data_IF_445877974901
#
_entry.id   IF_445877974901
#
_cell.length_a   1.000
_cell.length_b   1.000
_cell.length_c   1.000
_cell.angle_alpha   90.00
_cell.angle_beta   90.00
_cell.angle_gamma   90.00
#
_symmetry.space_group_name_H-M   'P 1'
#
loop_
_entity.id
_entity.type
_entity.pdbx_description
1 polymer ?
#
# COMPACT_ATOMS: atom_id res chain seq x y z
N UNK A 1 -4.89 3.85 -13.58
CA UNK A 1 -4.94 2.37 -13.17
C UNK A 1 -4.86 1.91 -12.00
N UNK A 2 -5.64 0.84 -11.77
CA UNK A 2 -6.68 0.52 -10.39
C UNK A 2 -5.62 0.36 -8.85
N UNK A 3 -6.38 0.47 -7.68
CA UNK A 3 -6.36 0.12 -6.48
C UNK A 3 -6.55 -1.37 -6.58
N UNK A 4 -5.21 -2.30 -6.86
CA UNK A 4 -6.19 -3.59 -7.06
C UNK A 4 -5.75 -4.20 -5.15
N UNK A 5 -6.52 -4.81 -5.05
CA UNK A 5 -7.24 -5.49 -3.91
C UNK A 5 -6.50 -7.00 -4.05
N UNK A 6 -5.71 -7.37 -2.74
CA UNK A 6 -4.99 -8.44 -3.19
C UNK A 6 -4.21 -9.23 -2.12
N UNK A 7 -4.87 -10.39 -1.75
CA UNK A 7 -4.21 -11.47 -0.52
C UNK A 7 -2.82 -12.52 -0.83
N UNK A 8 -3.09 -11.88 -2.57
CA UNK A 8 -1.45 -13.35 -3.06
C UNK A 8 -0.06 -12.43 -2.11
N UNK A 9 0.67 -13.18 -2.08
CA UNK A 9 2.33 -13.61 -1.92
C UNK A 9 2.56 -13.03 -3.08
N UNK A 10 2.49 -13.39 -4.50
CA UNK A 10 2.96 -13.31 -5.49
C UNK A 10 3.19 -11.74 -6.20
N UNK A 11 3.55 -10.92 -5.49
CA UNK A 11 3.41 -9.28 -5.94
C UNK A 11 4.62 -8.95 -7.37
N UNK A 12 5.06 -9.85 -6.95
CA UNK A 12 5.87 -9.84 -8.14
C UNK A 12 5.38 -10.23 -9.59
N UNK A 13 4.49 -11.17 -9.74
CA UNK A 13 3.27 -11.42 -11.07
C UNK A 13 2.44 -10.03 -11.53
N UNK A 14 2.56 -9.20 -10.30
CA UNK A 14 1.69 -7.81 -10.55
C UNK A 14 2.73 -6.92 -11.42
N UNK A 15 4.18 -7.22 -10.97
CA UNK A 15 4.87 -6.57 -12.22
C UNK A 15 4.70 -7.07 -13.33
N UNK A 16 3.95 -6.95 -14.45
CA UNK A 16 3.98 -7.03 -15.23
C UNK A 16 5.18 -5.89 -16.37
N UNK A 17 5.08 -6.21 -17.59
CA UNK A 17 6.42 -5.17 -17.99
C UNK A 17 6.25 -4.02 -18.46
N UNK A 18 5.30 -3.01 -18.12
CA UNK A 18 4.64 -1.74 -18.39
C UNK A 18 4.99 -1.30 -17.80
N UNK A 19 5.89 0.00 -17.91
CA UNK A 19 6.12 1.54 -17.70
C UNK A 19 5.48 2.19 -16.57
N UNK A 20 6.59 2.54 -16.12
CA UNK A 20 5.99 3.61 -14.16
C UNK A 20 5.72 2.50 -12.92
N UNK A 21 5.85 4.06 -11.84
CA UNK A 21 6.48 3.33 -10.69
C UNK A 21 4.54 2.76 -10.10
N UNK A 22 5.19 1.15 -9.30
CA UNK A 22 3.78 0.76 -8.45
C UNK A 22 4.01 1.25 -7.35
N UNK A 23 3.07 1.61 -6.82
CA UNK A 23 2.83 1.62 -5.21
C UNK A 23 2.07 0.43 -4.49
N UNK A 24 2.72 -0.63 -3.69
CA UNK A 24 2.02 -1.38 -2.67
C UNK A 24 1.46 -0.69 -0.87
N UNK A 25 0.51 -0.72 -0.72
CA UNK A 25 -0.41 -0.35 0.33
C UNK A 25 -0.40 -1.55 1.42
N UNK A 26 0.35 -1.71 2.03
CA UNK A 26 0.18 -2.33 2.87
C UNK A 26 -0.67 -2.58 4.32
N UNK A 27 -1.81 -2.79 4.34
CA UNK A 27 -3.11 -2.75 5.03
C UNK A 27 -3.45 -4.08 6.14
N UNK A 28 -3.65 -3.92 7.39
CA UNK A 28 -4.63 -4.74 8.50
C UNK A 28 -5.74 -4.54 7.55
N UNK A 29 -6.18 -6.46 7.80
CA UNK A 29 -6.98 -7.19 7.48
C UNK A 29 -8.26 -7.07 8.38
N UNK A 30 -9.47 -7.05 7.88
CA UNK A 30 -10.95 -6.85 8.19
C UNK A 30 -11.70 -5.72 7.98
N UNK A 31 -13.04 -5.65 8.39
CA UNK A 31 -14.13 -4.62 8.31
C UNK A 31 -14.91 -4.46 9.62
N UNK A 32 -14.59 -3.70 10.44
CA UNK A 32 -13.68 -2.83 10.00
C UNK A 32 -12.14 -3.09 10.27
N UNK A 33 -11.09 -2.33 9.88
CA UNK A 33 -9.96 -3.21 10.53
C UNK A 33 -9.49 -3.15 11.96
N UNK A 34 -8.66 -4.15 12.22
CA UNK A 34 -8.15 -4.12 13.50
C UNK A 34 -7.18 -3.66 13.95
N UNK A 35 -6.47 -2.37 13.07
CA UNK A 35 -5.79 -1.56 13.12
C UNK A 35 -6.39 0.01 13.06
N UNK A 36 -6.54 1.00 14.21
CA UNK A 36 -6.62 2.03 14.07
C UNK A 36 -5.92 2.92 13.10
N UNK A 37 -4.77 2.52 12.76
CA UNK A 37 -3.82 3.94 12.12
C UNK A 37 -4.30 3.41 10.67
N UNK A 38 -4.62 2.27 10.09
CA UNK A 38 -5.07 1.66 9.23
C UNK A 38 -6.54 2.23 8.56
N UNK A 39 -7.84 2.19 9.56
CA UNK A 39 -8.98 3.06 9.56
C UNK A 39 -8.79 4.51 9.39
N UNK A 40 -8.12 5.21 9.70
CA UNK A 40 -7.69 6.42 10.16
C UNK A 40 -7.03 7.00 8.62
N UNK A 41 -5.99 5.96 8.36
CA UNK A 41 -5.38 5.92 6.42
C UNK A 41 -6.14 5.96 5.59
N UNK A 42 -7.09 5.23 5.59
CA UNK A 42 -8.11 4.81 4.48
C UNK A 42 -8.17 5.73 3.52
N UNK A 43 -8.85 6.83 4.55
CA UNK A 43 -9.84 7.86 3.52
C UNK A 43 -8.13 8.34 2.84
N UNK A 44 -7.74 8.78 3.07
CA UNK A 44 -6.29 9.50 2.47
C UNK A 44 -5.73 8.15 1.29
N UNK A 45 -5.55 7.30 1.58
CA UNK A 45 -5.35 6.36 0.03
C UNK A 45 -6.10 5.89 -0.48
N UNK A 46 -7.59 6.20 -0.17
CA UNK A 46 -8.57 5.89 -1.55
C UNK A 46 -8.72 6.98 -2.34
N UNK A 47 -8.35 8.64 -1.40
CA UNK A 47 -8.57 9.89 -2.66
C UNK A 47 -7.42 10.12 -3.19
N UNK A 48 -6.34 9.48 -3.16
CA UNK A 48 -5.24 9.19 -3.77
C UNK A 48 -4.94 8.46 -4.87
N UNK A 49 -4.88 7.32 -4.78
CA UNK A 49 -4.99 5.58 -5.75
C UNK A 49 -6.50 5.55 -6.32
N UNK A 50 -7.53 6.36 -5.75
CA UNK A 50 -8.94 5.31 -6.22
C UNK A 50 -9.40 4.87 -5.53
N UNK A 51 -10.84 4.74 -4.90
CA UNK A 51 -11.71 3.28 -3.79
C UNK A 51 -11.48 2.00 -4.91
N UNK A 52 -12.08 2.22 -6.07
CA UNK A 52 -11.98 0.96 -6.87
C UNK A 52 -11.56 0.88 -8.36
N UNK A 53 -11.06 -0.07 -9.20
CA UNK A 53 -10.14 -0.08 -10.42
C UNK A 53 -10.69 1.09 -11.50
N UNK A 54 -11.98 1.80 -11.76
CA UNK A 54 -12.32 2.32 -12.36
C UNK A 54 -12.46 4.27 -11.93
N UNK A 55 -12.30 4.04 -10.79
CA UNK A 55 -11.76 4.99 -10.28
C UNK A 55 -10.65 5.70 -10.23
N UNK A 56 -9.93 6.75 -10.80
CA UNK A 56 -8.65 7.62 -10.68
C UNK A 56 -8.50 8.70 -9.58
N UNK A 57 -8.13 8.74 -8.92
CA UNK A 57 -7.75 9.18 -7.69
C UNK A 57 -6.79 10.50 -7.93
N UNK A 58 -6.58 11.60 -7.02
CA UNK A 58 -5.53 12.61 -6.61
C UNK A 58 -3.96 12.72 -7.48
N UNK A 59 -3.54 11.34 -6.79
CA UNK A 59 -3.06 10.73 -7.35
C UNK A 59 -2.39 10.76 -9.22
N UNK A 60 -3.28 10.44 -9.91
CA UNK A 60 -3.14 10.71 -11.55
C UNK A 60 -3.18 9.11 -11.85
N UNK A 61 -2.39 9.03 -12.78
CA UNK A 61 -2.39 7.64 -13.56
C UNK A 61 -1.35 6.26 -12.71
N UNK A 62 -1.18 6.86 -11.53
CA UNK A 62 -0.12 5.64 -10.40
C UNK A 62 -0.37 4.31 -10.21
N UNK A 63 -0.43 3.14 -10.43
CA UNK A 63 -0.75 1.86 -10.08
C UNK A 63 -0.79 1.55 -8.70
N UNK A 64 -1.73 1.53 -7.98
CA UNK A 64 -1.55 1.16 -6.28
C UNK A 64 -2.15 -0.31 -6.23
N UNK A 65 -1.28 -0.83 -5.23
CA UNK A 65 -2.04 -2.27 -4.75
C UNK A 65 -2.39 -2.27 -3.06
N UNK A 66 -3.54 -2.43 -3.08
CA UNK A 66 -3.93 -2.97 -1.37
C UNK A 66 -3.46 -4.38 -1.33
N UNK A 67 -2.89 -4.53 0.09
CA UNK A 67 -1.83 -5.77 0.37
C UNK A 67 -2.65 -6.04 1.96
N UNK A 68 -3.54 -7.14 2.11
CA UNK A 68 -3.69 -7.43 3.06
C UNK A 68 -3.06 -8.03 4.17
N UNK A 69 -2.08 -7.48 4.88
CA UNK A 69 -1.11 -8.15 6.04
C UNK A 69 -1.82 -10.03 6.92
N UNK A 70 -3.20 -9.56 6.64
CA UNK A 70 -3.69 -10.86 7.50
C UNK A 70 -4.14 -9.90 9.19
N UNK A 71 -4.53 -11.05 10.11
CA UNK A 71 -5.18 -10.95 11.22
C UNK A 71 -3.98 -9.76 12.02
N UNK A 72 -4.85 -9.65 12.81
CA UNK A 72 -3.65 -9.13 14.22
C UNK A 72 -2.78 -9.75 14.81
N UNK A 73 -3.11 -11.62 15.26
CA UNK A 73 -1.92 -12.83 15.49
C UNK A 73 -1.02 -12.76 14.40
N UNK A 74 -1.68 -12.97 13.24
CA UNK A 74 -0.90 -13.56 12.26
C UNK A 74 -0.16 -12.25 11.72
N UNK A 75 0.00 -10.95 11.72
CA UNK A 75 0.93 -9.57 11.21
C UNK A 75 1.75 -9.67 12.72
N UNK A 76 1.47 -10.23 13.68
CA UNK A 76 2.40 -9.83 14.89
C UNK A 76 3.56 -11.18 14.86
N UNK A 77 3.53 -12.17 13.96
CA UNK A 77 4.27 -13.51 14.10
C UNK A 77 5.65 -12.47 13.36
N UNK A 78 6.60 -12.61 13.81
CA UNK A 78 7.90 -12.60 13.13
C UNK A 78 8.19 -13.41 11.62
N UNK A 79 7.51 -14.38 12.19
CA UNK A 79 7.91 -15.22 10.49
C UNK A 79 6.30 -14.45 9.56
N UNK A 80 5.74 -13.98 9.69
CA UNK A 80 4.77 -13.37 8.59
C UNK A 80 5.80 -12.66 7.56
N UNK A 81 5.31 -13.35 6.29
CA UNK A 81 5.93 -13.09 4.98
C UNK A 81 6.05 -11.85 4.43
N UNK A 82 5.34 -10.96 5.11
CA UNK A 82 5.49 -9.19 4.21
C UNK A 82 6.51 -8.89 5.57
N UNK A 83 6.74 -9.47 6.72
CA UNK A 83 7.94 -8.86 7.68
C UNK A 83 8.96 -9.04 6.76
N UNK A 84 9.55 -10.35 6.24
CA UNK A 84 10.57 -11.44 6.19
C UNK A 84 11.24 -10.88 4.49
N UNK A 85 10.09 -10.85 3.35
CA UNK A 85 10.14 -10.47 2.59
C UNK A 85 10.31 -9.29 1.96
N UNK A 86 9.38 -8.23 2.35
CA UNK A 86 9.23 -6.58 2.45
C UNK A 86 9.77 -5.70 3.36
N UNK A 87 9.98 -6.23 4.45
CA UNK A 87 10.79 -6.09 5.77
C UNK A 87 9.98 -4.53 6.42
N UNK A 88 8.53 -5.07 6.03
CA UNK A 88 7.74 -4.02 6.54
C UNK A 88 7.45 -4.12 8.01
N UNK A 89 7.79 -3.10 9.06
CA UNK A 89 7.35 -3.01 10.11
C UNK A 89 6.18 -2.63 10.67
N UNK A 90 5.36 -1.93 10.20
CA UNK A 90 4.26 -1.12 11.13
C UNK A 90 3.06 -1.14 9.50
N UNK A 91 1.87 -1.51 10.16
CA UNK A 91 1.05 -0.89 9.11
C UNK A 91 0.01 0.33 9.79
N UNK A 92 -0.46 1.32 8.40
CA UNK A 92 -0.07 1.24 7.16
C UNK A 92 1.31 1.41 6.72
N UNK A 93 1.69 0.67 5.56
CA UNK A 93 2.71 1.28 5.09
C UNK A 93 2.16 1.47 3.52
N UNK A 94 3.16 2.42 2.90
CA UNK A 94 3.05 2.55 1.21
C UNK A 94 4.14 2.26 1.00
N UNK A 95 4.55 1.35 0.22
CA UNK A 95 6.09 1.10 -0.93
C UNK A 95 5.67 1.61 -2.06
N UNK A 96 6.49 2.47 -2.79
CA UNK A 96 6.96 2.62 -4.11
C UNK A 96 8.08 1.84 -4.80
N UNK A 97 7.69 1.04 -5.99
CA UNK A 97 8.11 0.15 -6.15
C UNK A 97 8.44 0.66 -7.66
N UNK A 98 9.79 0.92 -7.99
CA UNK A 98 10.38 0.81 -9.41
C UNK A 98 11.36 0.22 -10.20
N UNK A 99 11.16 -0.36 -11.49
CA UNK A 99 12.02 -1.35 -12.45
C UNK A 99 12.45 -2.64 -11.08
N UNK A 100 11.60 -3.23 -10.60
CA UNK A 100 11.30 -4.27 -9.79
C UNK A 100 12.46 -4.49 -8.59
N UNK A 101 12.31 -3.06 -7.90
CA UNK A 101 12.89 -2.37 -6.52
C UNK A 101 12.12 -1.78 -5.81
N UNK A 102 12.13 -1.95 -4.73
CA UNK A 102 11.89 -1.08 -3.27
C UNK A 102 12.64 -0.01 -3.86
N UNK A 103 12.32 1.46 -3.92
CA UNK A 103 13.23 2.62 -4.30
C UNK A 103 12.59 3.50 -3.14
N UNK A 104 11.27 3.71 -2.54
CA UNK A 104 11.16 4.53 -1.22
C UNK A 104 10.00 3.58 -0.54
N UNK A 105 9.38 4.43 0.52
CA UNK A 105 8.63 3.69 1.42
C UNK A 105 8.24 5.23 2.40
N UNK A 106 6.66 4.94 2.54
CA UNK A 106 6.34 5.95 3.82
C UNK A 106 5.76 4.93 4.61
N UNK A 107 6.13 5.22 5.99
CA UNK A 107 5.75 4.30 7.37
C UNK A 107 4.69 5.21 8.15
N UNK A 108 3.97 4.72 8.92
CA UNK A 108 4.09 5.01 10.09
C UNK A 108 2.23 6.21 10.11
N UNK A 109 1.67 6.49 10.43
CA UNK A 109 1.28 7.70 11.30
C UNK A 109 1.63 8.57 12.01
N UNK A 110 1.50 10.21 11.77
CA UNK A 110 0.42 10.68 10.58
C UNK A 110 0.56 10.52 9.00
N UNK A 111 1.65 9.75 8.47
CA UNK A 111 2.27 10.05 7.13
C UNK A 111 1.58 9.56 6.39
N UNK A 112 0.94 8.41 6.86
CA UNK A 112 -0.08 7.88 5.82
C UNK A 112 -1.54 7.87 5.87
N UNK A 113 -1.68 8.78 7.06
CA UNK A 113 -3.38 9.34 7.72
C UNK A 113 -3.01 11.11 6.21
N UNK A 114 -2.16 11.51 5.95
CA UNK A 114 -2.03 12.86 5.66
C UNK A 114 -2.18 12.47 4.10
N UNK A 115 -3.15 12.85 3.34
CA UNK A 115 -3.33 12.90 2.31
C UNK A 115 -2.63 13.74 1.32
N UNK A 116 -1.83 15.14 1.71
CA UNK A 116 -0.54 15.55 1.15
C UNK A 116 0.21 15.12 1.27
N UNK A 117 1.23 14.34 1.86
CA UNK A 117 2.31 13.46 2.11
C UNK A 117 1.91 12.46 1.43
N UNK A 118 0.73 11.64 0.73
CA UNK A 118 0.95 10.65 0.26
C UNK A 118 0.50 10.52 -1.13
N UNK A 119 0.05 11.68 -1.68
CA UNK A 119 0.03 12.42 -2.88
C UNK A 119 1.29 13.47 -3.02
N UNK A 120 2.00 13.76 -2.25
CA UNK A 120 3.33 13.91 -2.55
C UNK A 120 4.29 12.63 -2.96
N UNK A 121 4.34 11.84 -2.16
CA UNK A 121 4.79 10.59 -2.56
C UNK A 121 4.52 9.81 -3.74
N UNK A 122 3.49 9.79 -4.20
CA UNK A 122 3.00 9.03 -5.73
C UNK A 122 3.76 10.37 -6.79
N UNK A 123 3.83 11.45 -6.51
CA UNK A 123 4.45 12.41 -7.64
C UNK A 123 5.25 12.64 -7.59
N UNK A 124 6.47 12.31 -6.39
CA UNK A 124 7.96 12.55 -5.88
C UNK A 124 9.02 11.07 -7.20
N UNK A 125 9.36 11.82 -7.97
CA UNK A 125 9.92 11.03 -9.21
C UNK A 125 10.95 10.36 -8.61
#
# INVERSE_FOLDING_TARGET
MPLHTTQSTQLGQLAGPTTDPKFLVFFASGQPSWCPDCRDSLPAVQNVFGTDPSTVGKGGDVDGYMIFVGDRPTWKDPENYFRKSYGIKCVPTIVKFSKGKMVARLEDVPDCADESKVLAFTRAS
#
